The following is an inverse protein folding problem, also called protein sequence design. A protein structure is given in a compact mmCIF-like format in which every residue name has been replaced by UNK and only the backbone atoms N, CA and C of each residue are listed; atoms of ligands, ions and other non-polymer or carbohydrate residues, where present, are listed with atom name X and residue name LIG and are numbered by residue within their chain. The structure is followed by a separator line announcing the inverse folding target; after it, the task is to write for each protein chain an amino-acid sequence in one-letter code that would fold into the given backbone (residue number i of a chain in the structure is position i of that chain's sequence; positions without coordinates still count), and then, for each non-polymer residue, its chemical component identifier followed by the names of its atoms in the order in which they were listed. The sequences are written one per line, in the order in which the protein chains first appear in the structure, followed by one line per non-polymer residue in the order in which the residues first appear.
data_IF_733113159133
#
_entry.id   IF_733113159133
#
_cell.length_a   1.000
_cell.length_b   1.000
_cell.length_c   1.000
_cell.angle_alpha   90.00
_cell.angle_beta   90.00
_cell.angle_gamma   90.00
#
_symmetry.space_group_name_H-M   'P 1'
#
loop_
_entity.id
_entity.type
_entity.pdbx_description
1 polymer ?
#
# COMPACT_ATOMS: atom_id res chain seq x y z
N UNK A 1 -12.09 6.44 -7.94
CA UNK A 1 -11.44 5.69 -8.35
C UNK A 1 -10.58 5.17 -7.33
N UNK A 2 -10.00 4.09 -7.21
CA UNK A 2 -9.69 3.61 -6.07
C UNK A 2 -8.08 3.24 -6.72
N UNK A 3 -7.16 4.11 -6.17
CA UNK A 3 -5.93 4.30 -5.99
C UNK A 3 -5.03 3.87 -5.36
N UNK A 4 -3.84 3.33 -5.08
CA UNK A 4 -3.12 2.84 -4.44
C UNK A 4 -2.70 3.79 -2.71
N UNK A 5 -3.25 5.04 -3.05
CA UNK A 5 -2.84 5.73 -1.88
C UNK A 5 -4.83 5.42 -1.07
N UNK A 6 -5.59 5.14 -2.26
CA UNK A 6 -6.97 4.65 -1.44
C UNK A 6 -6.39 3.35 -0.37
N UNK A 7 -5.86 2.31 -1.01
CA UNK A 7 -5.95 0.88 -0.20
C UNK A 7 -4.38 1.09 0.67
N UNK A 8 -3.54 2.23 0.78
CA UNK A 8 -3.06 2.15 1.50
C UNK A 8 -3.62 2.89 3.09
N UNK A 9 -4.41 4.16 2.51
CA UNK A 9 -4.94 4.28 3.89
C UNK A 9 -6.47 3.28 4.46
N UNK A 10 -6.71 2.23 3.91
CA UNK A 10 -7.67 1.27 4.04
C UNK A 10 -6.81 0.50 4.98
N UNK A 11 -5.86 0.00 4.49
CA UNK A 11 -4.99 -0.86 4.91
C UNK A 11 -3.94 0.13 6.66
N UNK A 12 -4.12 0.80 6.21
CA UNK A 12 -3.51 1.68 7.72
C UNK A 12 -4.42 1.45 8.75
N UNK A 13 -6.10 1.89 8.69
CA UNK A 13 -7.30 1.79 9.04
C UNK A 13 -7.19 0.28 9.72
N UNK A 14 -6.98 -0.52 9.31
CA UNK A 14 -7.31 -2.14 9.31
C UNK A 14 -6.39 -2.53 10.10
N UNK A 15 -4.89 -2.16 10.11
CA UNK A 15 -3.65 -2.58 10.69
C UNK A 15 -3.49 -1.57 11.66
N UNK A 16 -3.82 -0.23 12.06
CA UNK A 16 -3.79 0.66 12.83
C UNK A 16 -2.25 1.17 12.93
N UNK A 17 -1.86 0.97 11.61
CA UNK A 17 -0.48 2.11 11.41
C UNK A 17 -0.35 3.36 10.94
N UNK A 18 0.09 4.06 10.45
CA UNK A 18 0.55 5.18 9.82
C UNK A 18 0.24 4.92 8.41
N UNK A 19 -0.67 5.85 7.77
CA UNK A 19 -0.31 5.91 6.30
C UNK A 19 0.74 5.65 5.63
N UNK A 20 1.53 6.71 5.97
CA UNK A 20 2.88 6.59 5.35
C UNK A 20 3.80 5.02 5.69
N UNK A 21 3.78 4.12 6.73
CA UNK A 21 3.91 3.14 6.76
C UNK A 21 3.18 1.98 5.62
N UNK A 22 2.27 2.82 5.42
CA UNK A 22 1.25 1.45 4.69
C UNK A 22 1.25 1.53 2.92
N UNK A 23 1.59 3.41 2.60
CA UNK A 23 2.09 3.61 1.50
C UNK A 23 3.18 2.91 1.13
N UNK A 24 4.45 2.59 1.79
CA UNK A 24 5.89 2.38 1.68
C UNK A 24 5.74 0.76 1.53
N UNK A 25 4.62 0.25 2.25
CA UNK A 25 4.04 -1.29 1.93
C UNK A 25 3.91 -1.55 0.84
N UNK A 26 2.52 -0.93 0.27
CA UNK A 26 1.76 -1.10 -0.99
C UNK A 26 2.90 -0.75 -1.95
N UNK A 27 3.81 0.30 -1.83
CA UNK A 27 4.66 0.74 -3.24
C UNK A 27 5.60 -0.65 -3.30
N UNK A 28 6.52 -1.44 -2.11
CA UNK A 28 6.69 -2.58 -2.50
C UNK A 28 5.80 -3.73 -2.95
N UNK A 29 4.60 -3.69 -2.61
CA UNK A 29 4.00 -4.90 -3.60
C UNK A 29 4.04 -5.01 -5.02
N UNK A 30 3.52 -3.20 -5.22
CA UNK A 30 3.29 -3.05 -6.66
C UNK A 30 5.13 -3.41 -7.08
N UNK A 31 6.11 -2.95 -6.87
CA UNK A 31 7.49 -3.11 -7.25
C UNK A 31 7.49 -4.87 -7.70
N UNK A 32 7.26 -5.55 -6.65
CA UNK A 32 7.23 -7.09 -6.72
C UNK A 32 6.74 -7.49 -8.13
N UNK A 33 5.07 -6.80 -8.41
CA UNK A 33 3.88 -7.76 -9.05
C UNK A 33 5.41 -7.05 -10.92
N UNK A 34 5.54 -5.79 -10.68
CA UNK A 34 6.36 -5.15 -11.92
C UNK A 34 7.55 -5.72 -12.28
N UNK A 35 8.41 -6.25 -11.29
CA UNK A 35 9.74 -7.03 -11.65
C UNK A 35 9.44 -8.45 -12.23
N UNK A 36 8.34 -8.86 -12.02
CA UNK A 36 7.95 -10.09 -12.83
C UNK A 36 7.67 -11.08 -12.14
N UNK A 37 6.72 -11.53 -11.06
CA UNK A 37 6.86 -12.53 -10.45
C UNK A 37 6.75 -14.11 -11.00
#
# INVERSE_FOLDING_TARGET
MVTTKDIAKIIASQHNIKVAEAEDFVQKLVDTINEGL
#
